data_IF_449647137789
#
_entry.id   IF_449647137789
#
_cell.length_a   1.000
_cell.length_b   1.000
_cell.length_c   1.000
_cell.angle_alpha   90.00
_cell.angle_beta   90.00
_cell.angle_gamma   90.00
#
_symmetry.space_group_name_H-M   'P 1'
#
loop_
_entity.id
_entity.type
_entity.pdbx_description
1 polymer ?
#
# COMPACT_ATOMS: atom_id res chain seq x y z
N UNK A 1 20.84 1.72 -5.00
CA UNK A 1 19.51 1.95 -6.38
C UNK A 1 18.67 1.63 -6.28
N UNK A 2 17.00 2.08 -5.92
CA UNK A 2 16.18 1.06 -5.59
C UNK A 2 16.49 0.73 -7.00
N UNK A 3 15.19 -0.95 -7.14
CA UNK A 3 15.13 -1.56 -8.55
C UNK A 3 13.67 -1.79 -8.53
N UNK A 4 12.99 -1.97 -9.59
CA UNK A 4 11.29 -2.39 -9.96
C UNK A 4 11.85 -3.73 -9.06
N UNK A 5 10.94 -4.04 -8.59
CA UNK A 5 11.31 -6.07 -8.23
C UNK A 5 10.20 -6.91 -9.04
N UNK A 6 11.31 -7.84 -9.46
CA UNK A 6 10.73 -8.60 -10.20
C UNK A 6 9.46 -9.87 -10.08
N UNK A 7 9.68 -10.33 -8.81
CA UNK A 7 8.52 -11.10 -7.91
C UNK A 7 7.72 -10.01 -6.71
N UNK A 8 6.73 -11.27 -6.79
CA UNK A 8 6.15 -10.60 -5.31
C UNK A 8 7.00 -11.19 -4.38
N UNK A 9 8.01 -12.07 -3.92
CA UNK A 9 8.59 -12.55 -2.73
C UNK A 9 9.72 -11.11 -2.81
N UNK A 10 10.22 -10.45 -3.76
CA UNK A 10 10.86 -9.45 -3.74
C UNK A 10 10.31 -8.18 -3.53
N UNK A 11 9.01 -8.08 -3.70
CA UNK A 11 8.51 -7.00 -3.39
C UNK A 11 8.10 -7.10 -1.72
N UNK A 12 7.65 -7.87 -1.46
CA UNK A 12 7.86 -8.31 0.02
C UNK A 12 8.87 -8.00 0.53
N UNK A 13 9.97 -8.70 0.31
CA UNK A 13 11.55 -8.28 0.86
C UNK A 13 12.13 -6.56 1.10
N UNK A 14 11.86 -5.73 -0.67
CA UNK A 14 11.61 -4.76 -0.34
C UNK A 14 10.97 -3.73 0.53
N UNK A 15 9.96 -4.03 0.52
CA UNK A 15 8.69 -3.52 1.25
C UNK A 15 9.35 -3.72 2.75
N UNK A 16 9.77 -4.99 3.47
CA UNK A 16 10.08 -4.92 4.94
C UNK A 16 11.67 -4.51 5.09
N UNK A 17 12.60 -3.88 3.78
CA UNK A 17 13.82 -3.10 3.79
C UNK A 17 13.17 -1.55 4.15
N UNK A 18 12.38 -1.32 3.46
CA UNK A 18 11.91 0.05 3.45
C UNK A 18 10.69 0.72 4.48
N UNK A 19 10.32 -0.21 4.77
CA UNK A 19 9.95 0.11 6.47
C UNK A 19 10.99 -0.03 7.69
N UNK A 20 11.88 -1.04 7.58
CA UNK A 20 13.31 -1.24 8.79
C UNK A 20 13.98 0.31 8.79
N UNK A 21 13.94 0.45 7.04
CA UNK A 21 15.02 2.07 6.95
C UNK A 21 14.14 3.26 7.65
N UNK A 22 12.77 3.20 7.47
CA UNK A 22 12.48 4.12 7.82
C UNK A 22 11.74 4.49 9.32
N UNK A 23 11.77 3.26 10.03
CA UNK A 23 11.78 3.01 11.57
C UNK A 23 12.84 3.68 11.82
N UNK A 24 13.89 3.34 11.59
CA UNK A 24 15.54 3.12 11.51
C UNK A 24 15.69 4.96 11.47
N UNK A 25 14.99 5.60 10.80
CA UNK A 25 15.22 6.74 10.39
C UNK A 25 14.33 7.81 11.33
N UNK A 26 13.45 7.13 12.23
CA UNK A 26 12.74 7.77 13.11
C UNK A 26 11.43 8.26 13.12
N UNK A 27 10.95 7.57 11.81
CA UNK A 27 9.21 7.89 11.40
C UNK A 27 8.41 6.50 11.84
N UNK A 28 7.48 7.24 12.59
CA UNK A 28 6.68 6.36 13.09
C UNK A 28 5.33 5.87 12.80
N UNK A 29 4.91 6.76 11.26
CA UNK A 29 3.81 6.31 11.32
C UNK A 29 3.80 6.32 9.27
N UNK A 30 3.78 5.04 9.02
CA UNK A 30 4.25 4.32 8.20
C UNK A 30 2.98 3.67 7.15
N UNK A 31 3.10 3.24 6.09
CA UNK A 31 2.03 2.61 5.04
C UNK A 31 3.18 2.23 4.03
N UNK A 32 2.46 0.57 3.81
CA UNK A 32 2.78 -0.30 2.67
C UNK A 32 1.56 -0.64 1.85
N UNK A 33 1.92 -0.25 0.59
CA UNK A 33 1.18 -0.85 -0.69
C UNK A 33 1.44 -1.74 -1.52
N UNK A 34 1.21 -2.91 -1.88
CA UNK A 34 1.18 -3.77 -2.90
C UNK A 34 0.09 -4.22 -3.66
N UNK A 35 0.10 -2.78 -4.69
CA UNK A 35 -1.22 -2.88 -5.36
C UNK A 35 -1.22 -3.38 -7.05
N UNK A 36 -0.90 -5.24 -6.08
CA UNK A 36 -1.60 -5.84 -7.61
C UNK A 36 -2.52 -6.19 -7.71
N UNK A 37 -3.30 -6.52 -9.12
CA UNK A 37 -4.46 -7.05 -9.22
C UNK A 37 -4.77 -8.65 -8.50
N UNK A 38 -5.71 -8.83 -7.82
CA UNK A 38 -6.41 -10.19 -7.44
C UNK A 38 -5.13 -10.57 -6.08
N UNK A 39 -4.25 -9.64 -5.78
CA UNK A 39 -3.32 -10.11 -4.81
C UNK A 39 -3.97 -10.84 -3.38
N UNK A 40 -4.08 -12.34 -3.14
CA UNK A 40 -4.40 -12.78 -1.72
C UNK A 40 -3.38 -12.10 -0.52
N UNK A 41 -4.21 -11.37 0.39
CA UNK A 41 -3.74 -10.51 1.13
C UNK A 41 -2.64 -11.59 2.75
N UNK A 42 -4.05 -12.23 2.58
CA UNK A 42 -3.36 -13.07 4.10
C UNK A 42 -1.55 -14.14 3.68
N UNK A 43 -1.72 -14.68 2.99
CA UNK A 43 -0.60 -15.10 2.80
C UNK A 43 0.91 -14.20 2.35
N UNK A 44 0.54 -13.13 1.97
CA UNK A 44 1.34 -11.65 1.47
C UNK A 44 1.70 -11.15 3.26
N UNK A 45 0.22 -10.81 3.56
CA UNK A 45 0.94 -10.52 5.19
C UNK A 45 1.61 -11.35 5.87
N UNK A 46 1.41 -12.49 5.80
CA UNK A 46 2.20 -13.53 6.66
C UNK A 46 3.48 -13.01 5.92
N UNK A 47 4.12 -12.96 5.02
CA UNK A 47 5.34 -12.74 4.43
C UNK A 47 6.08 -11.31 4.93
N UNK A 48 5.41 -10.65 5.19
CA UNK A 48 5.80 -9.11 5.28
C UNK A 48 6.01 -9.21 6.89
N UNK A 49 4.69 -10.10 7.52
CA UNK A 49 4.79 -9.68 8.98
C UNK A 49 6.24 -11.03 9.59
N UNK A 50 6.61 -11.68 8.52
CA UNK A 50 7.51 -12.57 9.38
C UNK A 50 8.99 -11.75 9.15
N UNK A 51 9.07 -10.50 8.59
CA UNK A 51 10.29 -10.04 8.58
C UNK A 51 10.44 -8.91 9.50
N UNK A 52 9.60 -9.17 10.66
CA UNK A 52 9.53 -8.13 12.07
C UNK A 52 9.24 -9.31 13.06
N UNK A 53 9.30 -10.61 12.62
CA UNK A 53 9.03 -11.63 13.69
C UNK A 53 9.87 -11.71 14.56
N UNK A 54 11.30 -11.07 14.72
CA UNK A 54 12.25 -11.41 15.70
C UNK A 54 12.18 -10.56 17.07
N UNK A 55 11.08 -9.65 16.75
CA UNK A 55 10.68 -8.84 17.58
C UNK A 55 9.90 -8.98 18.96
N UNK A 56 9.41 -10.32 18.53
CA UNK A 56 8.84 -11.31 19.44
C UNK A 56 7.32 -10.81 20.15
N UNK A 57 7.50 -10.54 21.59
CA UNK A 57 6.21 -10.12 22.29
C UNK A 57 6.41 -8.48 21.71
N UNK A 58 7.46 -7.85 21.27
CA UNK A 58 7.40 -6.40 21.02
C UNK A 58 6.64 -6.49 19.55
N UNK A 59 6.03 -7.13 19.22
CA UNK A 59 5.48 -7.12 17.75
C UNK A 59 3.83 -7.08 18.03
N UNK A 60 2.95 -6.68 17.82
CA UNK A 60 1.35 -5.99 17.49
C UNK A 60 0.68 -6.55 16.41
N UNK A 61 -0.11 -7.11 15.80
CA UNK A 61 -0.75 -7.29 14.58
C UNK A 61 -2.10 -7.29 14.75
N UNK A 62 -3.06 -6.30 14.12
CA UNK A 62 -4.08 -6.39 14.22
C UNK A 62 -4.67 -6.68 12.91
N UNK A 63 -5.87 -7.20 12.01
CA UNK A 63 -6.50 -7.27 11.47
C UNK A 63 -8.04 -6.65 11.49
N UNK A 64 -8.72 -6.56 11.12
CA UNK A 64 -9.86 -5.84 10.38
C UNK A 64 -10.86 -5.79 11.36
N UNK A 65 -11.02 -7.48 11.60
CA UNK A 65 -12.56 -7.93 12.84
C UNK A 65 -11.67 -9.17 13.28
N UNK A 66 -12.55 -10.20 14.10
CA UNK A 66 -11.93 -11.38 15.04
C UNK A 66 -11.95 -12.66 14.43
N UNK A 67 -12.67 -12.45 12.80
CA UNK A 67 -12.57 -13.23 12.21
C UNK A 67 -11.48 -13.60 11.23
N UNK A 68 -10.79 -12.56 10.59
CA UNK A 68 -9.56 -11.92 10.00
C UNK A 68 -8.33 -12.69 10.94
N UNK A 69 -8.51 -12.04 12.33
CA UNK A 69 -7.48 -12.46 12.95
C UNK A 69 -7.41 -14.10 13.92
N UNK A 70 -8.77 -14.56 13.54
CA UNK A 70 -8.58 -15.88 13.83
C UNK A 70 -8.41 -16.88 12.59
N UNK A 71 -8.54 -16.38 11.74
CA UNK A 71 -8.07 -16.97 10.60
C UNK A 71 -6.29 -16.76 10.49
N UNK A 72 -5.50 -15.25 10.51
CA UNK A 72 -4.34 -15.53 10.70
C UNK A 72 -3.78 -16.28 11.31
N UNK A 73 -4.47 -16.42 12.67
CA UNK A 73 -3.75 -17.14 13.76
C UNK A 73 -4.06 -18.80 13.08
N UNK A 74 -4.96 -19.09 12.79
CA UNK A 74 -5.25 -20.53 12.33
C UNK A 74 -3.95 -21.18 11.17
N UNK A 75 -3.68 -19.85 10.28
CA UNK A 75 -2.39 -20.08 9.00
C UNK A 75 -1.49 -19.93 9.00
N UNK A 76 -1.23 -19.41 10.08
CA UNK A 76 0.18 -18.71 10.75
C UNK A 76 0.93 -19.83 11.64
N UNK A 77 0.26 -20.64 12.58
CA UNK A 77 0.44 -21.19 13.69
C UNK A 77 1.20 -20.11 14.09
N UNK A 78 1.68 -21.14 15.31
CA UNK A 78 2.50 -20.63 16.95
C UNK A 78 3.27 -19.04 15.98
N UNK A 79 2.86 -18.04 16.15
CA UNK A 79 4.00 -16.84 16.62
C UNK A 79 4.21 -16.43 17.66
N UNK A 80 5.59 -15.42 17.95
CA UNK A 80 5.68 -15.07 19.24
C UNK A 80 5.68 -14.15 19.53
N UNK A 81 4.57 -13.33 18.90
CA UNK A 81 3.95 -11.79 18.80
C UNK A 81 2.38 -12.03 18.99
N UNK A 82 1.96 -11.08 19.32
CA UNK A 82 0.22 -11.39 19.03
C UNK A 82 -0.92 -10.80 18.00
N UNK A 83 -1.70 -11.66 17.73
CA UNK A 83 -2.72 -11.27 16.78
C UNK A 83 -4.11 -10.78 16.91
N UNK A 84 -4.66 -10.11 16.77
CA UNK A 84 -5.65 -9.79 17.40
C UNK A 84 -6.91 -8.85 16.02
N UNK A 85 -8.03 -8.88 16.24
CA UNK A 85 -9.10 -7.81 15.85
C UNK A 85 -9.36 -6.38 16.36
N UNK A 86 -9.60 -5.61 15.34
CA UNK A 86 -8.70 -4.23 15.72
C UNK A 86 -9.99 -3.93 16.81
N UNK A 87 -11.37 -4.53 16.91
CA UNK A 87 -12.14 -4.53 17.58
C UNK A 87 -12.80 -5.29 19.07
N UNK A 88 -11.80 -6.00 19.16
CA UNK A 88 -11.53 -7.25 19.73
C UNK A 88 -11.58 -6.39 21.71
N UNK A 89 -11.91 -7.17 22.39
CA UNK A 89 -12.27 -6.70 23.91
C UNK A 89 -11.00 -6.13 24.62
N UNK A 90 -9.72 -6.87 24.55
CA UNK A 90 -8.30 -6.29 25.05
C UNK A 90 -7.11 -5.78 23.64
N UNK A 91 -8.00 -4.72 22.85
CA UNK A 91 -7.14 -4.41 22.20
C UNK A 91 -5.99 -3.52 22.22
N UNK A 92 -5.46 -3.24 23.99
CA UNK A 92 -4.66 -2.23 24.18
C UNK A 92 -3.31 -2.38 23.91
N UNK A 93 -3.01 -0.95 23.63
CA UNK A 93 -1.52 -1.01 23.33
C UNK A 93 -0.66 -1.49 24.84
N UNK A 94 0.55 -2.44 24.30
CA UNK A 94 0.96 -2.90 25.93
C UNK A 94 2.96 -2.09 25.81
N UNK A 95 2.97 -1.99 27.14
CA UNK A 95 4.40 -1.41 27.16
C UNK A 95 5.31 -1.65 26.39
N UNK A 96 5.20 -3.18 26.48
CA UNK A 96 6.57 -3.91 25.72
C UNK A 96 6.61 -3.88 24.32
N UNK A 97 5.20 -3.28 23.90
CA UNK A 97 4.82 -3.49 22.32
C UNK A 97 5.51 -2.09 21.68
N UNK A 98 6.72 -2.26 20.82
CA UNK A 98 7.63 -1.53 19.44
C UNK A 98 7.40 -1.62 18.32
N UNK A 99 6.93 -1.87 17.89
CA UNK A 99 6.06 -1.88 16.75
C UNK A 99 4.40 -2.83 16.27
N UNK A 100 3.79 -1.77 16.16
CA UNK A 100 2.29 -2.16 15.74
C UNK A 100 1.60 -2.21 14.28
N UNK A 101 2.06 -3.40 13.90
CA UNK A 101 1.24 -3.46 12.18
C UNK A 101 -0.23 -3.59 12.23
N UNK A 102 -1.04 -2.69 11.37
CA UNK A 102 -2.34 -3.44 11.11
C UNK A 102 -2.37 -3.83 9.59
N UNK A 103 -3.00 -5.11 9.18
CA UNK A 103 -3.22 -5.75 8.19
C UNK A 103 -4.74 -5.12 7.69
N UNK A 104 -4.45 -4.82 6.83
CA UNK A 104 -5.89 -4.07 5.66
C UNK A 104 -6.66 -3.38 6.71
N UNK A 105 -6.77 -2.23 7.42
CA UNK A 105 -7.62 -1.67 8.48
C UNK A 105 -8.30 -0.72 7.36
N UNK A 106 -9.91 -0.62 7.64
CA UNK A 106 -10.87 -0.34 6.48
C UNK A 106 -11.24 0.96 7.32
N UNK A 107 -12.09 1.49 6.50
CA UNK A 107 -13.20 2.63 6.89
C UNK A 107 -13.97 2.56 7.91
N UNK A 108 -14.36 0.99 8.21
CA UNK A 108 -15.14 0.66 9.40
C UNK A 108 -14.63 0.84 10.40
N UNK A 109 -13.53 0.38 10.73
CA UNK A 109 -13.25 0.78 12.62
C UNK A 109 -11.66 1.92 12.30
N UNK A 110 -12.49 2.93 11.56
CA UNK A 110 -10.98 3.91 11.43
C UNK A 110 -10.94 4.57 12.90
N UNK A 111 -11.90 4.96 13.63
CA UNK A 111 -12.05 5.66 14.65
C UNK A 111 -11.06 4.84 15.95
N UNK A 112 -11.05 3.51 15.77
CA UNK A 112 -10.41 2.30 16.63
C UNK A 112 -9.20 2.32 16.34
N UNK A 113 -8.48 2.36 15.13
CA UNK A 113 -7.23 2.46 14.75
C UNK A 113 -6.84 4.14 15.23
N UNK A 114 -7.41 4.61 14.89
CA UNK A 114 -7.11 6.02 15.38
C UNK A 114 -7.01 6.34 16.75
N UNK A 115 -7.32 5.81 17.66
CA UNK A 115 -7.47 5.72 19.32
C UNK A 115 -6.06 4.76 19.42
N UNK A 116 -5.90 3.80 18.88
CA UNK A 116 -4.96 2.90 18.88
C UNK A 116 -3.38 3.30 18.55
N UNK A 117 -3.53 3.95 17.82
CA UNK A 117 -2.54 5.19 17.21
C UNK A 117 -1.90 6.20 17.71
N UNK A 118 -3.05 6.63 18.76
CA UNK A 118 -2.63 7.62 19.98
C UNK A 118 -2.27 6.73 21.15
N UNK A 119 -2.71 5.97 21.50
CA UNK A 119 -2.02 4.71 22.57
C UNK A 119 -0.35 4.32 22.18
N UNK A 120 -0.35 3.73 21.26
CA UNK A 120 0.51 3.74 20.18
C UNK A 120 2.33 4.88 20.69
N UNK A 121 1.54 6.12 20.47
CA UNK A 121 2.39 7.63 20.82
C UNK A 121 3.48 7.70 19.82
N UNK A 122 4.90 7.38 20.33
CA UNK A 122 6.06 7.86 19.36
C UNK A 122 6.72 6.44 18.83
N UNK A 123 5.72 5.27 18.62
CA UNK A 123 6.16 3.83 19.02
C UNK A 123 5.77 3.56 17.30
N UNK A 124 6.41 3.11 16.80
CA UNK A 124 6.15 2.77 14.73
C UNK A 124 4.69 2.27 15.05
N UNK A 125 4.00 2.50 13.92
CA UNK A 125 2.84 2.33 13.71
C UNK A 125 2.88 2.01 12.11
N UNK A 126 2.69 0.86 11.40
CA UNK A 126 2.65 0.16 9.81
C UNK A 126 1.28 -0.08 9.64
N UNK A 127 0.82 0.70 8.69
CA UNK A 127 -0.48 -0.15 7.72
C UNK A 127 0.40 -1.14 6.51
N UNK A 128 -0.43 -2.11 6.26
CA UNK A 128 0.05 -3.08 5.32
C UNK A 128 -1.36 -2.91 4.26
N UNK A 129 -1.62 -2.62 3.39
CA UNK A 129 -1.82 -2.25 2.36
C UNK A 129 -3.99 -1.61 2.82
N UNK A 130 -3.75 -0.34 3.48
CA UNK A 130 -5.31 0.07 4.26
C UNK A 130 -6.50 -0.36 3.41
N UNK A 131 -7.45 -0.15 3.43
CA UNK A 131 -8.43 0.43 2.80
C UNK A 131 -9.26 1.66 3.41
N UNK A 132 -8.36 2.47 3.95
CA UNK A 132 -9.11 3.59 4.80
C UNK A 132 -9.68 4.54 4.11
N UNK A 133 -9.95 4.76 2.44
CA UNK A 133 -10.51 5.92 1.88
C UNK A 133 -11.06 4.41 0.77
N UNK A 134 -12.31 4.17 0.89
CA UNK A 134 -13.07 3.95 0.53
C UNK A 134 -13.80 5.19 -0.19
N UNK A 135 -13.22 5.28 -1.76
CA UNK A 135 -13.90 6.28 -2.33
C UNK A 135 -15.74 6.69 -2.79
N UNK A 136 -15.92 5.06 -2.26
CA UNK A 136 -17.67 4.71 -2.08
C UNK A 136 -18.17 5.03 -0.60
N UNK A 137 -17.32 4.78 0.69
CA UNK A 137 -17.93 4.95 1.75
C UNK A 137 -17.62 6.24 2.21
N UNK A 138 -16.39 6.47 2.18
CA UNK A 138 -16.32 8.35 3.18
C UNK A 138 -16.37 9.26 1.95
N UNK A 139 -16.00 9.16 0.70
CA UNK A 139 -16.66 10.38 -0.28
C UNK A 139 -15.74 11.64 -0.05
N UNK A 140 -16.07 11.77 -1.13
CA UNK A 140 -15.87 13.63 -1.58
C UNK A 140 -16.19 14.71 -0.75
N UNK A 141 -17.16 14.46 0.35
CA UNK A 141 -18.30 15.14 1.45
C UNK A 141 -16.77 15.46 2.77
N UNK A 142 -17.81 16.28 3.47
CA UNK A 142 -16.68 17.25 4.87
C UNK A 142 -16.21 15.74 5.78
N UNK A 143 -16.80 14.54 5.91
CA UNK A 143 -16.46 13.93 7.01
C UNK A 143 -15.13 13.08 6.46
N UNK A 144 -15.05 12.93 5.11
CA UNK A 144 -13.76 12.32 4.50
C UNK A 144 -12.56 13.09 4.59
N UNK A 145 -12.61 14.48 3.88
CA UNK A 145 -11.62 15.42 3.95
C UNK A 145 -11.26 15.69 5.39
N UNK A 146 -12.03 15.60 6.84
CA UNK A 146 -11.67 15.88 7.86
C UNK A 146 -10.45 14.88 8.61
N UNK A 147 -11.26 13.36 8.06
CA UNK A 147 -10.33 12.12 8.05
C UNK A 147 -8.97 12.47 7.34
N UNK A 148 -9.08 12.66 6.36
CA UNK A 148 -7.92 12.46 5.71
C UNK A 148 -6.81 13.73 6.90
N UNK A 149 -6.79 14.80 6.61
CA UNK A 149 -6.28 16.10 7.34
C UNK A 149 -6.26 15.86 9.06
N UNK A 150 -6.86 15.49 9.53
CA UNK A 150 -6.76 14.66 10.94
C UNK A 150 -6.21 13.53 11.25
N UNK A 151 -6.26 12.68 10.10
CA UNK A 151 -5.51 11.41 10.28
C UNK A 151 -4.55 10.93 9.44
N UNK A 152 -5.06 10.51 8.01
CA UNK A 152 -4.49 9.60 7.26
C UNK A 152 -3.35 10.43 6.98
N UNK A 153 -3.00 12.35 6.87
CA UNK A 153 -1.88 12.32 5.85
C UNK A 153 -1.15 12.68 6.69
N UNK A 154 -0.96 11.94 8.08
CA UNK A 154 -0.11 11.80 9.13
C UNK A 154 0.54 10.74 8.89
N UNK A 155 0.85 9.59 7.65
CA UNK A 155 0.77 8.33 7.40
C UNK A 155 1.55 8.85 6.31
N UNK A 156 3.36 8.11 6.31
CA UNK A 156 4.33 8.29 5.17
C UNK A 156 3.97 7.07 4.06
N UNK A 157 3.59 6.98 3.03
CA UNK A 157 3.55 5.63 2.33
C UNK A 157 5.56 4.97 2.30
N UNK A 158 6.24 4.34 2.57
CA UNK A 158 7.35 3.98 2.83
C UNK A 158 7.58 2.77 2.04
N UNK A 159 6.86 1.71 1.63
CA UNK A 159 7.05 1.41 0.37
C UNK A 159 5.48 1.50 -0.41
N UNK A 160 5.25 1.65 -1.99
CA UNK A 160 4.14 1.48 -2.76
C UNK A 160 4.49 0.84 -3.90
N UNK A 161 3.74 -0.08 -4.55
CA UNK A 161 3.69 -0.91 -5.82
C UNK A 161 2.43 -0.83 -6.42
N UNK A 162 1.83 0.08 -7.92
CA UNK A 162 1.13 0.16 -8.59
C UNK A 162 2.07 -0.42 -10.06
N UNK A 163 1.59 -1.61 -10.20
CA UNK A 163 1.18 -2.22 -11.80
C UNK A 163 0.01 -1.38 -12.17
N UNK A 164 0.79 -0.61 -13.50
CA UNK A 164 -0.37 -0.15 -14.79
C UNK A 164 0.11 -0.86 -16.02
N UNK A 165 -1.10 -0.74 -17.30
CA UNK A 165 -0.76 -1.32 -18.27
C UNK A 165 0.28 -0.47 -18.80
N UNK A 166 1.41 -1.01 -19.55
CA UNK A 166 2.87 -0.41 -19.76
C UNK A 166 3.70 0.15 -18.60
N UNK A 167 3.09 0.32 -17.84
CA UNK A 167 3.80 0.81 -16.89
C UNK A 167 3.87 1.19 -15.12
N UNK A 168 4.37 1.53 -14.46
CA UNK A 168 4.46 1.18 -12.51
C UNK A 168 4.60 2.33 -12.19
N UNK A 169 3.89 2.58 -11.36
CA UNK A 169 4.45 3.50 -10.03
C UNK A 169 4.26 3.32 -8.72
N UNK A 170 6.31 3.34 -8.68
CA UNK A 170 6.89 2.76 -7.30
C UNK A 170 7.33 4.09 -6.70
N UNK A 171 7.29 3.33 -5.19
CA UNK A 171 8.16 4.00 -3.86
C UNK A 171 8.76 2.96 -3.16
N UNK A 172 9.79 2.99 -2.72
CA UNK A 172 10.65 2.08 -1.73
C UNK A 172 11.32 3.42 -0.80
N UNK A 173 11.51 3.88 0.52
CA UNK A 173 12.37 4.29 1.09
C UNK A 173 13.61 4.20 1.17
N UNK A 174 14.35 4.79 1.68
CA UNK A 174 14.54 6.53 0.87
C UNK A 174 14.27 7.34 -0.21
N UNK A 175 13.99 5.91 -1.21
CA UNK A 175 13.79 6.79 -2.76
C UNK A 175 12.60 7.25 -2.72
N UNK A 176 12.28 8.15 -3.44
CA UNK A 176 11.20 9.11 -4.20
C UNK A 176 10.32 8.36 -4.88
N UNK A 177 9.45 9.12 -5.00
CA UNK A 177 8.10 8.32 -6.04
C UNK A 177 9.23 8.29 -7.45
N UNK A 178 8.65 7.38 -8.57
CA UNK A 178 8.84 6.84 -9.40
C UNK A 178 8.27 6.54 -10.64
N UNK A 179 8.40 6.44 -11.62
CA UNK A 179 7.36 6.37 -12.65
C UNK A 179 8.29 5.80 -13.47
N UNK A 180 7.64 4.30 -14.05
CA UNK A 180 8.40 3.46 -14.90
C UNK A 180 7.70 3.02 -15.72
N UNK A 181 7.95 2.75 -17.34
CA UNK A 181 7.46 3.02 -18.59
C UNK A 181 8.48 1.27 -18.87
N UNK A 182 7.03 -0.25 -19.21
CA UNK A 182 7.57 -0.73 -19.87
C UNK A 182 8.39 -0.67 -21.47
N UNK A 183 9.22 -1.13 -21.79
CA UNK A 183 10.04 -1.09 -22.77
C UNK A 183 9.60 -2.73 -23.35
N UNK A 184 10.62 -2.78 -24.08
CA UNK A 184 10.62 -4.39 -25.44
C UNK A 184 10.82 -5.49 -24.60
N UNK A 185 12.07 -4.90 -23.74
CA UNK A 185 12.91 -6.08 -22.71
C UNK A 185 12.75 -5.72 -21.33
N UNK A 186 12.12 -4.60 -20.49
CA UNK A 186 12.69 -3.91 -19.42
C UNK A 186 11.85 -3.30 -19.41
N UNK A 187 11.64 -2.62 -18.01
CA UNK A 187 11.04 -1.62 -16.97
C UNK A 187 12.62 -0.46 -17.46
N UNK A 188 11.69 0.71 -17.81
CA UNK A 188 12.87 1.47 -17.27
C UNK A 188 12.23 3.31 -16.66
N UNK A 189 13.12 3.72 -15.92
CA UNK A 189 12.57 4.85 -14.92
C UNK A 189 12.75 6.03 -16.01
N UNK A 190 11.17 6.28 -16.20
CA UNK A 190 11.24 7.71 -16.48
C UNK A 190 10.54 9.02 -16.50
N UNK A 191 11.36 9.25 -14.44
CA UNK A 191 10.02 10.20 -13.49
C UNK A 191 10.65 10.02 -12.16
N UNK A 192 10.54 11.10 -11.45
CA UNK A 192 11.13 10.93 -10.01
C UNK A 192 10.34 11.99 -9.77
N UNK A 193 9.08 11.93 -8.69
CA UNK A 193 8.55 13.11 -7.76
C UNK A 193 8.39 13.02 -6.62
N UNK A 194 8.65 13.86 -5.78
CA UNK A 194 8.10 14.51 -4.64
C UNK A 194 7.32 13.66 -4.12
N UNK A 195 6.19 13.58 -4.39
CA UNK A 195 4.80 13.30 -4.47
C UNK A 195 4.23 12.13 -5.36
N UNK A 196 3.55 11.24 -4.94
CA UNK A 196 2.55 10.18 -5.52
C UNK A 196 1.98 10.65 -6.83
N UNK A 197 2.25 10.61 -8.11
CA UNK A 197 1.96 10.82 -9.45
C UNK A 197 0.76 9.97 -9.14
N UNK A 198 -0.48 11.08 -9.77
CA UNK A 198 -1.28 9.76 -10.14
C UNK A 198 -2.36 11.43 -10.54
N UNK A 199 -4.01 10.38 -11.68
CA UNK A 199 -4.10 11.15 -12.62
C UNK A 199 -3.47 11.86 -13.81
N UNK A 200 -3.94 13.18 -14.14
CA UNK A 200 -3.49 14.23 -14.54
C UNK A 200 -1.66 14.34 -14.56
N UNK A 201 -1.54 13.87 -13.45
CA UNK A 201 -0.05 14.37 -13.63
C UNK A 201 0.65 13.23 -13.96
N UNK A 202 0.34 11.66 -13.15
CA UNK A 202 1.12 10.78 -14.08
C UNK A 202 0.48 10.68 -15.01
N UNK A 203 -0.66 11.17 -15.89
CA UNK A 203 -1.03 11.18 -17.49
C UNK A 203 0.42 11.58 -17.96
N UNK A 204 0.77 12.91 -17.88
CA UNK A 204 1.39 14.06 -18.43
C UNK A 204 3.07 13.24 -18.67
N UNK A 205 3.25 12.31 -17.45
CA UNK A 205 4.26 11.94 -17.24
C UNK A 205 4.85 10.82 -18.51
N UNK A 206 3.56 10.37 -18.42
CA UNK A 206 3.18 8.87 -19.67
C UNK A 206 3.49 9.43 -20.69
N UNK A 207 2.66 10.41 -21.15
CA UNK A 207 2.65 11.08 -22.51
C UNK A 207 3.91 11.47 -23.19
N UNK A 208 4.84 12.53 -21.90
CA UNK A 208 6.27 13.30 -22.50
C UNK A 208 7.16 11.85 -22.89
N UNK A 209 6.83 10.81 -22.05
CA UNK A 209 8.10 10.07 -22.05
C UNK A 209 8.09 9.36 -23.18
N UNK A 210 6.02 9.12 -23.70
CA UNK A 210 6.23 8.82 -25.43
C UNK A 210 6.27 9.44 -26.78
N UNK A 211 6.88 10.65 -25.87
CA UNK A 211 7.40 11.65 -27.27
C UNK A 211 6.05 12.40 -27.71
N UNK A 212 4.69 12.36 -26.61
CA UNK A 212 3.25 13.16 -26.97
C UNK A 212 2.86 14.38 -26.28
N UNK A 213 2.52 15.40 -26.64
CA UNK A 213 2.17 16.37 -26.01
C UNK A 213 0.63 16.21 -24.90
N UNK A 214 1.39 16.57 -23.52
CA UNK A 214 0.58 16.78 -22.87
C UNK A 214 -0.92 17.59 -22.73
N UNK A 215 -0.62 18.90 -23.56
CA UNK A 215 -1.81 19.62 -23.96
C UNK A 215 -2.83 19.59 -24.73
N UNK A 216 -2.73 18.10 -25.69
CA UNK A 216 -3.82 17.74 -26.40
C UNK A 216 -4.37 16.42 -26.05
N UNK A 217 -5.76 16.49 -25.99
CA UNK A 217 -6.71 15.09 -25.48
C UNK A 217 -6.05 14.16 -25.85
N UNK A 218 -5.99 12.87 -24.55
CA UNK A 218 -5.55 11.83 -24.60
C UNK A 218 -6.39 11.08 -25.84
N UNK A 219 -5.56 10.00 -26.56
CA UNK A 219 -6.97 9.67 -27.34
C UNK A 219 -7.33 8.52 -26.57
N UNK A 220 -8.94 8.01 -26.27
CA UNK A 220 -9.65 7.19 -25.76
C UNK A 220 -9.19 5.82 -25.56
N UNK A 221 -7.65 5.35 -25.06
CA UNK A 221 -7.18 4.29 -25.22
C UNK A 221 -8.19 2.66 -24.80
N UNK A 222 -9.10 3.14 -23.64
CA UNK A 222 -10.18 2.22 -23.36
C UNK A 222 -11.32 1.69 -23.89
N UNK A 223 -11.73 2.67 -24.69
CA UNK A 223 -12.80 2.17 -25.10
C UNK A 223 -13.28 2.10 -27.02
N UNK A 224 -11.84 2.24 -27.72
CA UNK A 224 -12.21 2.15 -28.99
C UNK A 224 -10.96 1.06 -29.62
N UNK A 225 -10.31 0.78 -28.87
CA UNK A 225 -9.78 -1.14 -28.72
C UNK A 225 -10.71 -1.83 -28.56
N UNK A 226 -11.14 -1.84 -27.66
CA UNK A 226 -12.28 -2.85 -27.40
C UNK A 226 -13.25 -2.97 -28.54
N UNK A 227 -14.30 -1.65 -29.22
CA UNK A 227 -14.48 -2.03 -30.33
C UNK A 227 -13.85 -2.28 -31.69
N UNK A 228 -12.75 -2.62 -31.99
CA UNK A 228 -11.81 -2.37 -32.79
C UNK A 228 -11.69 -3.90 -32.96
N UNK A 229 -11.31 -4.44 -31.66
CA UNK A 229 -11.58 -6.37 -31.55
C UNK A 229 -12.88 -6.88 -32.02
N UNK A 230 -13.62 -6.25 -31.14
CA UNK A 230 -15.07 -6.89 -31.53
C UNK A 230 -15.38 -6.55 -33.34
N UNK A 231 -15.03 -5.71 -34.20
CA UNK A 231 -15.16 -5.78 -35.61
C UNK A 231 -14.52 -6.95 -36.06
N UNK A 232 -13.25 -6.93 -35.29
CA UNK A 232 -12.45 -8.25 -36.50
C UNK A 232 -13.11 -9.80 -36.23
N UNK A 233 -13.40 -9.54 -34.67
CA UNK A 233 -14.07 -10.73 -34.22
C UNK A 233 -15.09 -10.84 -35.41
N UNK A 234 -15.90 -10.43 -35.66
CA UNK A 234 -17.18 -10.65 -36.54
C UNK A 234 -16.75 -10.46 -38.27
N UNK A 235 -15.80 -10.41 -38.22
CA UNK A 235 -15.48 -10.58 -40.03
C UNK A 235 -14.12 -12.00 -40.35
N UNK A 236 -14.83 -12.60 -39.26
CA UNK A 236 -14.10 -13.82 -39.60
C UNK A 236 -15.19 -15.08 -39.27
#
# INVERSE_FOLDING_TARGET
MTQLPDSLDEAITQAVQSTEAAIADGLTRLQVELLFPELRIMPVAQAFVAGFAERGSGLRVFFPDAGAAALARRDWGDTPYVIRGIEDLQTEIQPEESLILFIQPSSVEVGKVEALCQQAGDRPVVFFNPRLEDVATIGIGYAGRQLRERFLNQFQACYSIRPLEGAAVFRAYPAPWQVWLEQETAYQLIAEEAQRPAGEALDAILMRAQGLNPDQPAPSRGLFSELQRFLRALSQ
#
